data_IF_868093649054
#
_entry.id   IF_868093649054
#
_cell.length_a   1.000
_cell.length_b   1.000
_cell.length_c   1.000
_cell.angle_alpha   90.00
_cell.angle_beta   90.00
_cell.angle_gamma   90.00
#
_symmetry.space_group_name_H-M   'P 1'
#
loop_
_entity.id
_entity.type
_entity.pdbx_description
1 polymer ?
#
# COMPACT_ATOMS: atom_id res chain seq x y z
N UNK A 1 10.63 0.79 -3.11
CA UNK A 1 9.71 0.38 -2.08
C UNK A 1 9.78 -1.49 -2.31
N UNK A 2 10.00 -2.54 -1.90
CA UNK A 2 10.85 -2.83 -0.42
C UNK A 2 11.60 -3.76 -0.16
N UNK A 3 13.31 -3.82 -0.38
CA UNK A 3 13.97 -4.73 0.11
C UNK A 3 14.82 -4.13 0.90
N UNK A 4 14.57 -2.87 1.94
CA UNK A 4 15.23 -2.60 3.29
C UNK A 4 14.43 -3.54 4.37
N UNK A 5 15.24 -3.79 5.16
CA UNK A 5 15.03 -4.20 6.40
C UNK A 5 14.04 -3.29 7.17
N UNK A 6 12.61 -3.96 7.40
CA UNK A 6 11.65 -3.36 8.51
C UNK A 6 12.59 -2.95 10.14
N UNK A 7 12.89 -1.66 10.82
CA UNK A 7 12.88 -1.82 11.63
C UNK A 7 12.64 -2.57 13.09
N UNK A 8 13.09 -3.17 13.72
CA UNK A 8 12.18 -4.40 14.81
C UNK A 8 11.48 -3.87 15.71
N UNK A 9 11.76 -3.16 15.84
CA UNK A 9 10.42 -2.42 16.97
C UNK A 9 8.90 -2.21 15.69
N UNK A 10 8.84 -2.48 14.56
CA UNK A 10 7.47 -2.35 13.51
C UNK A 10 7.46 -3.84 13.09
N UNK A 11 8.64 -4.83 13.36
CA UNK A 11 8.40 -6.40 12.58
C UNK A 11 6.53 -6.46 12.84
N UNK A 12 6.60 -6.98 14.05
CA UNK A 12 5.09 -7.15 14.59
C UNK A 12 3.67 -6.31 13.96
N UNK A 13 4.03 -5.39 13.47
CA UNK A 13 3.39 -4.26 12.93
C UNK A 13 3.09 -5.35 11.00
N UNK A 14 4.11 -4.94 10.88
CA UNK A 14 4.61 -5.78 9.35
C UNK A 14 4.15 -6.86 9.46
N UNK A 15 4.10 -7.63 10.29
CA UNK A 15 3.41 -8.75 10.11
C UNK A 15 2.19 -9.37 9.99
N UNK A 16 1.74 -8.54 11.00
CA UNK A 16 0.24 -8.15 10.59
C UNK A 16 -0.48 -7.40 9.94
N UNK A 17 0.47 -6.69 8.75
CA UNK A 17 0.15 -6.11 7.48
C UNK A 17 -0.12 -7.19 6.39
N UNK A 18 1.17 -7.94 6.39
CA UNK A 18 0.97 -8.77 5.37
C UNK A 18 -0.08 -10.15 5.14
N UNK A 19 -0.30 -10.49 6.83
CA UNK A 19 -0.92 -11.43 6.93
C UNK A 19 -2.15 -10.88 6.40
N UNK A 20 -2.74 -9.95 6.92
CA UNK A 20 -4.19 -8.98 7.06
C UNK A 20 -4.23 -9.16 5.32
N UNK A 21 -3.31 -7.97 5.15
CA UNK A 21 -3.54 -7.15 3.69
C UNK A 21 -3.02 -7.76 2.56
N UNK A 22 -2.31 -8.47 2.65
CA UNK A 22 -1.98 -9.30 1.54
C UNK A 22 -2.90 -10.54 1.12
N UNK A 23 -3.94 -10.93 1.90
CA UNK A 23 -4.92 -12.19 1.59
C UNK A 23 -5.90 -12.27 0.55
N UNK A 24 -6.14 -10.47 0.11
CA UNK A 24 -7.58 -10.82 -1.23
C UNK A 24 -6.37 -10.40 -2.28
N UNK A 25 -5.42 -9.47 -1.97
CA UNK A 25 -5.12 -8.78 -3.09
C UNK A 25 -3.20 -8.28 -2.76
N UNK A 26 -2.80 -7.43 -3.25
CA UNK A 26 -1.39 -7.39 -3.34
C UNK A 26 -1.31 -6.53 -2.13
N UNK A 27 -0.06 -6.90 -1.32
CA UNK A 27 -0.09 -5.53 -0.28
C UNK A 27 0.09 -4.12 -0.35
N UNK A 28 -0.31 -3.36 -0.59
CA UNK A 28 -0.02 -1.88 -1.20
C UNK A 28 0.89 -1.37 -0.21
N UNK A 29 2.18 -0.68 -0.58
CA UNK A 29 2.98 -0.04 0.59
C UNK A 29 2.37 1.03 0.67
N UNK A 30 2.62 1.03 2.45
CA UNK A 30 2.09 2.35 3.15
C UNK A 30 2.91 3.87 2.35
N UNK A 31 3.54 4.11 1.50
CA UNK A 31 3.56 5.16 1.00
C UNK A 31 3.15 5.40 -0.21
N UNK A 32 1.84 4.35 -1.01
CA UNK A 32 1.88 4.13 -1.99
C UNK A 32 0.09 5.51 -1.65
N UNK A 33 -0.05 5.76 -0.38
CA UNK A 33 -1.53 6.42 0.11
C UNK A 33 -1.06 7.85 1.55
N UNK A 34 -1.94 8.43 1.73
CA UNK A 34 -1.08 9.23 2.97
C UNK A 34 -1.86 8.34 3.85
N UNK A 35 -1.31 8.59 5.10
CA UNK A 35 -1.69 8.50 6.52
C UNK A 35 -3.10 8.61 6.76
N UNK A 36 -3.56 9.66 6.38
CA UNK A 36 -4.86 9.65 6.80
C UNK A 36 -6.20 8.90 6.04
N UNK A 37 -5.68 8.43 4.91
CA UNK A 37 -6.39 7.35 3.87
C UNK A 37 -6.16 5.97 4.26
N UNK A 38 -5.17 5.70 5.03
CA UNK A 38 -4.65 4.71 6.00
C UNK A 38 -5.51 4.65 7.08
N UNK A 39 -6.23 5.62 7.72
CA UNK A 39 -6.84 5.87 9.25
C UNK A 39 -7.96 5.59 8.79
N UNK A 40 -8.83 5.73 7.87
CA UNK A 40 -9.76 5.59 7.01
C UNK A 40 -10.26 4.27 6.54
N UNK A 41 -9.15 3.65 5.87
CA UNK A 41 -9.41 2.49 5.78
C UNK A 41 -9.61 1.20 6.48
N UNK A 42 -8.64 1.75 7.39
CA UNK A 42 -8.28 0.63 8.88
C UNK A 42 -9.63 0.95 9.87
N UNK A 43 -10.35 2.01 9.35
CA UNK A 43 -11.49 2.25 10.71
C UNK A 43 -12.38 1.67 10.42
N UNK A 44 -12.69 1.13 9.14
CA UNK A 44 -13.74 0.11 8.43
C UNK A 44 -13.32 -0.98 7.77
N UNK A 45 -13.21 -2.27 8.83
CA UNK A 45 -12.72 -3.42 8.23
C UNK A 45 -13.98 -3.98 7.66
N UNK A 46 -14.67 -4.33 8.09
CA UNK A 46 -16.58 -4.37 7.59
C UNK A 46 -16.96 -3.42 6.66
N UNK A 47 -16.27 -2.79 5.84
CA UNK A 47 -16.60 -2.06 4.43
C UNK A 47 -15.52 -1.84 3.73
N UNK A 48 -14.50 -2.85 3.18
CA UNK A 48 -12.89 -2.53 2.82
C UNK A 48 -13.43 -3.23 1.06
N UNK A 49 -14.13 -1.78 0.82
CA UNK A 49 -14.73 -1.96 -0.98
C UNK A 49 -15.64 -3.12 -1.33
N UNK A 50 -16.58 -3.02 -0.50
CA UNK A 50 -17.18 -4.40 -0.87
C UNK A 50 -17.19 -5.55 0.11
N UNK A 51 -16.37 -5.71 0.47
CA UNK A 51 -15.69 -6.95 1.27
C UNK A 51 -15.55 -6.55 2.65
N UNK A 52 -16.08 -7.78 3.53
CA UNK A 52 -15.36 -7.86 5.05
C UNK A 52 -13.79 -8.08 5.24
N UNK A 53 -13.11 -7.52 5.90
CA UNK A 53 -11.65 -8.42 6.04
C UNK A 53 -11.86 -9.20 7.13
N UNK A 54 -11.49 -10.71 7.05
CA UNK A 54 -11.78 -11.75 7.61
C UNK A 54 -10.65 -11.46 9.37
N UNK A 55 -11.18 -11.67 10.59
CA UNK A 55 -10.28 -12.20 11.64
C UNK A 55 -9.13 -10.51 12.17
N UNK A 56 -10.23 -9.28 11.54
CA UNK A 56 -9.53 -8.19 11.93
C UNK A 56 -10.50 -7.44 13.47
N UNK A 57 -9.13 -7.82 14.40
CA UNK A 57 -9.80 -7.18 15.42
C UNK A 57 -8.93 -5.84 16.17
N UNK A 58 -8.85 -5.45 17.14
CA UNK A 58 -8.67 -4.21 17.66
C UNK A 58 -6.96 -4.36 17.74
N UNK A 59 -6.31 -5.70 18.12
CA UNK A 59 -5.24 -5.19 18.45
C UNK A 59 -4.37 -5.68 17.18
N UNK A 60 -5.02 -6.26 16.09
CA UNK A 60 -4.50 -6.12 14.79
C UNK A 60 -4.62 -4.91 14.09
N UNK A 61 -5.98 -3.72 14.44
CA UNK A 61 -5.92 -3.05 13.59
C UNK A 61 -4.62 -1.96 14.06
N UNK A 62 -4.43 -1.67 15.26
CA UNK A 62 -3.33 -1.25 16.05
C UNK A 62 -2.10 -2.00 16.00
N UNK A 63 -1.46 -2.94 15.46
CA UNK A 63 -0.13 -3.64 15.19
C UNK A 63 -0.16 -2.78 13.16
N UNK A 64 -1.22 -3.10 12.62
CA UNK A 64 -1.11 -2.53 11.34
C UNK A 64 -0.56 -1.15 11.31
N UNK A 65 -2.03 -0.26 12.21
CA UNK A 65 -1.61 1.28 12.25
C UNK A 65 -0.33 1.63 13.09
N UNK A 66 0.52 1.04 13.76
CA UNK A 66 1.81 1.22 14.31
C UNK A 66 2.70 1.35 13.04
N UNK A 67 2.74 -0.14 12.02
CA UNK A 67 3.37 0.29 10.84
C UNK A 67 3.19 1.10 10.26
N UNK A 68 1.93 1.20 9.26
CA UNK A 68 1.51 1.92 8.11
C UNK A 68 1.67 3.38 9.11
N UNK A 69 1.55 4.16 9.85
CA UNK A 69 1.24 5.77 9.91
C UNK A 69 2.52 6.17 10.27
N UNK A 70 4.12 5.24 10.39
CA UNK A 70 5.38 5.96 10.33
C UNK A 70 5.80 5.57 9.13
N UNK A 71 5.53 4.88 8.16
CA UNK A 71 5.94 4.64 6.57
C UNK A 71 5.27 5.13 5.62
N UNK A 72 3.65 5.84 5.83
CA UNK A 72 3.21 6.67 5.32
C UNK A 72 3.52 8.46 5.54
N UNK A 73 2.99 9.06 4.89
CA UNK A 73 3.32 10.71 4.63
C UNK A 73 2.13 11.51 5.01
N UNK A 74 1.63 12.29 6.21
CA UNK A 74 0.45 12.98 6.24
C UNK A 74 0.52 13.39 4.90
N UNK A 75 -1.53 13.56 4.03
CA UNK A 75 -2.00 14.59 3.49
C UNK A 75 -1.49 15.91 3.48
N UNK A 76 -0.91 16.78 2.65
CA UNK A 76 -1.09 18.14 2.50
C UNK A 76 -2.47 18.33 2.88
N UNK A 77 -2.25 19.89 3.26
CA UNK A 77 -3.82 20.66 3.65
C UNK A 77 -4.22 21.10 1.97
N UNK A 78 -5.56 21.20 2.27
CA UNK A 78 -6.30 21.53 1.85
C UNK A 78 -6.37 20.27 0.01
N UNK A 79 -5.95 19.11 0.49
CA UNK A 79 -6.40 18.32 -0.68
C UNK A 79 -6.93 16.95 -0.50
N UNK A 80 -7.94 16.92 -1.88
CA UNK A 80 -8.79 15.71 -1.95
C UNK A 80 -8.11 14.36 -0.65
N UNK A 81 -8.36 13.58 0.09
CA UNK A 81 -8.51 12.07 0.38
C UNK A 81 -8.80 10.98 -0.18
N UNK A 82 -7.39 10.82 -0.77
CA UNK A 82 -7.69 9.73 -1.93
C UNK A 82 -7.22 8.50 -1.38
N UNK A 83 -8.99 7.31 -1.20
CA UNK A 83 -8.56 6.03 -0.99
C UNK A 83 -8.53 4.89 -1.60
N UNK A 84 -8.67 5.20 -2.76
CA UNK A 84 -7.88 4.35 -3.97
C UNK A 84 -6.60 4.96 -4.50
N UNK A 85 -5.94 4.04 -4.60
CA UNK A 85 -4.06 4.41 -4.68
C UNK A 85 -3.80 5.10 -6.47
N UNK A 86 -4.61 4.68 -7.19
CA UNK A 86 -4.60 5.05 -8.49
C UNK A 86 -5.01 7.12 -8.38
N UNK A 87 -5.74 7.10 -7.17
CA UNK A 87 -6.07 8.71 -7.17
C UNK A 87 -4.93 9.48 -6.29
N UNK A 88 -3.96 8.65 -5.69
CA UNK A 88 -3.12 9.45 -4.99
C UNK A 88 -2.11 10.06 -5.38
N UNK A 89 -1.97 11.22 -5.42
CA UNK A 89 -0.97 11.81 -5.50
C UNK A 89 0.53 11.09 -5.22
N UNK A 90 0.74 10.39 -4.14
CA UNK A 90 2.24 9.75 -3.33
C UNK A 90 2.60 8.99 -4.57
N UNK A 91 1.01 8.13 -5.04
CA UNK A 91 1.41 7.09 -6.29
C UNK A 91 1.80 7.42 -7.25
N UNK A 92 1.27 8.64 -7.52
CA UNK A 92 1.65 9.69 -9.32
C UNK A 92 3.13 9.65 -8.82
N UNK A 93 3.63 10.65 -8.06
CA UNK A 93 4.85 10.74 -7.52
C UNK A 93 6.26 9.46 -7.69
N UNK A 94 5.31 8.54 -7.17
CA UNK A 94 6.44 7.41 -7.20
C UNK A 94 6.26 6.73 -8.94
N UNK A 95 5.66 7.08 -9.68
CA UNK A 95 5.38 6.67 -11.14
C UNK A 95 5.57 7.92 -12.19
N UNK A 96 6.38 8.65 -11.56
CA UNK A 96 6.55 9.94 -12.76
C UNK A 96 6.75 9.66 -14.25
N UNK A 97 6.90 8.42 -14.81
CA UNK A 97 7.38 8.06 -15.85
C UNK A 97 6.53 6.99 -16.47
N UNK A 98 4.94 7.00 -15.76
CA UNK A 98 4.53 5.85 -16.26
C UNK A 98 3.45 6.44 -16.31
N UNK A 99 2.36 6.58 -17.83
CA UNK A 99 0.91 6.49 -17.54
C UNK A 99 0.43 6.04 -17.62
N UNK A 100 -0.43 5.85 -16.05
CA UNK A 100 -1.26 5.11 -15.81
C UNK A 100 -2.53 4.40 -16.46
N UNK A 101 -2.92 2.74 -16.75
CA UNK A 101 -3.86 2.57 -17.57
C UNK A 101 -5.27 3.26 -16.73
N UNK A 102 -6.23 3.68 -17.52
CA UNK A 102 -7.49 3.98 -16.83
C UNK A 102 -8.32 2.64 -16.01
N UNK A 103 -8.14 1.59 -16.32
CA UNK A 103 -8.45 0.12 -15.70
C UNK A 103 -7.75 0.10 -14.42
N UNK A 104 -6.67 0.29 -14.15
CA UNK A 104 -5.64 -0.22 -13.22
C UNK A 104 -6.44 -0.45 -11.81
N UNK A 105 -6.15 -1.72 -11.56
CA UNK A 105 -6.06 -1.87 -10.34
C UNK A 105 -5.34 -2.40 -8.92
N UNK A 106 -5.90 -3.18 -7.94
CA UNK A 106 -4.54 -3.41 -7.11
C UNK A 106 -3.93 -4.50 -7.58
N UNK A 107 -4.17 -5.34 -8.42
CA UNK A 107 -3.62 -6.63 -9.52
C UNK A 107 -2.95 -6.11 -10.44
N UNK A 108 -2.96 -5.07 -10.94
CA UNK A 108 -1.97 -4.73 -11.94
C UNK A 108 -0.55 -4.10 -11.47
N UNK A 109 -0.29 -4.23 -10.02
CA UNK A 109 0.83 -3.70 -10.07
C UNK A 109 2.12 -4.51 -10.56
N UNK A 110 1.82 -6.24 -10.29
CA UNK A 110 2.81 -7.53 -11.40
C UNK A 110 3.04 -7.31 -12.52
N UNK A 111 2.36 -6.57 -13.22
CA UNK A 111 2.54 -6.69 -14.37
C UNK A 111 4.26 -5.52 -14.52
N UNK A 112 4.47 -4.67 -14.00
CA UNK A 112 5.74 -4.19 -14.25
C UNK A 112 6.74 -4.30 -12.99
N UNK A 113 5.52 -4.92 -11.67
CA UNK A 113 6.67 -5.43 -10.51
C UNK A 113 6.59 -6.92 -10.32
N UNK A 114 7.55 -8.02 -10.84
CA UNK A 114 6.73 -9.39 -11.48
C UNK A 114 7.02 -9.82 -9.52
N UNK A 115 7.67 -9.27 -8.47
CA UNK A 115 8.55 -9.58 -7.22
C UNK A 115 7.65 -9.19 -5.95
N UNK A 116 5.91 -8.44 -6.38
CA UNK A 116 5.41 -7.80 -5.72
C UNK A 116 4.81 -8.82 -4.34
N UNK A 117 4.67 -9.83 -4.85
CA UNK A 117 4.21 -10.97 -4.25
C UNK A 117 4.65 -11.12 -2.52
N UNK A 118 6.45 -10.67 -2.87
CA UNK A 118 7.52 -11.10 -1.98
C UNK A 118 7.60 -9.73 -1.30
N UNK A 119 7.05 -8.29 -1.12
CA UNK A 119 6.45 -7.38 -1.01
C UNK A 119 7.70 -6.50 -1.45
N UNK A 120 8.63 -7.16 -2.50
CA UNK A 120 9.20 -6.27 -3.56
C UNK A 120 8.89 -5.31 -4.60
N UNK A 121 8.64 -3.98 -4.62
CA UNK A 121 8.00 -3.20 -6.01
C UNK A 121 9.72 -2.33 -6.38
N UNK A 122 10.64 -2.87 -5.81
CA UNK A 122 12.09 -2.63 -6.83
C UNK A 122 12.16 -3.15 -7.52
N UNK A 123 12.16 -4.46 -7.98
CA UNK A 123 12.29 -5.28 -8.87
C UNK A 123 11.37 -5.20 -10.03
N UNK A 124 11.87 -4.83 -11.25
CA UNK A 124 10.87 -4.10 -12.96
C UNK A 124 11.32 -5.42 -13.76
N UNK A 125 10.23 -5.42 -14.24
CA UNK A 125 10.53 -6.18 -15.80
C UNK A 125 11.54 -5.39 -16.75
N UNK A 126 12.22 -5.99 -17.63
CA UNK A 126 12.94 -5.65 -18.52
C UNK A 126 12.61 -4.18 -18.83
N UNK A 127 11.52 -4.14 -19.25
CA UNK A 127 10.76 -2.86 -19.99
C UNK A 127 10.63 -1.67 -19.17
N UNK A 128 10.83 -1.33 -18.23
CA UNK A 128 10.98 -0.74 -17.18
C UNK A 128 12.30 -0.35 -16.31
N UNK A 129 13.32 -1.51 -16.49
CA UNK A 129 14.33 -1.34 -15.68
C UNK A 129 15.53 -0.20 -16.09
N UNK A 130 15.23 0.12 -17.29
CA UNK A 130 16.05 1.17 -17.91
C UNK A 130 14.83 1.95 -18.80
N UNK A 131 13.83 1.89 -18.58
CA UNK A 131 12.67 3.49 -18.83
C UNK A 131 13.19 4.58 -18.77
N UNK A 132 13.29 5.68 -20.20
CA UNK A 132 14.02 6.68 -19.43
C UNK A 132 13.00 7.56 -18.72
#
# INVERSE_FOLDING_TARGET
MSVDPVPTRYEPGFQAYLETCASCHIAIPPEALPTESWREILRKPDNHFGVVIPNYNRLTQLLIWDYMSNFSRPLPPDSPLPLYVEKSRYFKALHPRVTMPPDMTSKSCVTCHPNVANFNFRTLTPEWNDAP
#
